data_IF_982241577742
#
_entry.id   IF_982241577742
#
_cell.length_a   1.000
_cell.length_b   1.000
_cell.length_c   1.000
_cell.angle_alpha   90.00
_cell.angle_beta   90.00
_cell.angle_gamma   90.00
#
_symmetry.space_group_name_H-M   'P 1'
#
loop_
_entity.id
_entity.type
_entity.pdbx_description
1 polymer ?
#
# COMPACT_ATOMS: atom_id res chain seq x y z
N UNK A 1 -21.35 21.62 -12.68
CA UNK A 1 -21.97 20.08 -12.23
C UNK A 1 -22.35 19.99 -11.42
N UNK A 2 -23.84 18.39 -11.37
CA UNK A 2 -24.58 18.39 -10.45
C UNK A 2 -24.00 17.46 -9.51
N UNK A 3 -24.88 16.97 -8.64
CA UNK A 3 -24.56 15.74 -7.90
C UNK A 3 -24.47 14.36 -8.53
N UNK A 4 -25.00 14.05 -9.92
CA UNK A 4 -24.64 13.09 -10.70
C UNK A 4 -23.14 12.71 -11.19
N UNK A 5 -22.87 13.55 -12.21
CA UNK A 5 -21.42 14.31 -12.36
C UNK A 5 -20.43 14.32 -11.50
N UNK A 6 -20.89 14.64 -9.85
CA UNK A 6 -20.23 14.80 -9.32
C UNK A 6 -19.27 13.14 -8.57
N UNK A 7 -20.65 12.26 -8.45
CA UNK A 7 -20.18 11.01 -7.78
C UNK A 7 -19.66 10.06 -8.79
N UNK A 8 -20.29 10.60 -10.21
CA UNK A 8 -19.49 9.77 -11.53
C UNK A 8 -17.73 10.07 -11.20
N UNK A 9 -17.95 11.31 -10.95
CA UNK A 9 -16.15 11.93 -11.40
C UNK A 9 -15.61 11.13 -9.95
N UNK A 10 -15.82 11.30 -8.72
CA UNK A 10 -15.20 10.43 -7.26
C UNK A 10 -15.16 9.32 -7.88
N UNK A 11 -16.01 8.53 -7.97
CA UNK A 11 -16.28 6.86 -8.14
C UNK A 11 -15.26 6.04 -9.48
N UNK A 12 -15.05 7.28 -10.51
CA UNK A 12 -13.68 7.03 -11.15
C UNK A 12 -12.40 7.08 -10.65
N UNK A 13 -12.18 8.14 -10.07
CA UNK A 13 -11.05 8.70 -9.36
C UNK A 13 -10.82 7.22 -8.31
N UNK A 14 -11.90 7.13 -7.35
CA UNK A 14 -11.34 6.31 -6.05
C UNK A 14 -10.70 4.87 -6.96
N UNK A 15 -11.66 4.57 -8.35
CA UNK A 15 -11.48 3.38 -8.90
C UNK A 15 -9.84 3.39 -9.19
N UNK A 16 -9.43 4.15 -10.41
CA UNK A 16 -8.45 4.51 -10.72
C UNK A 16 -7.00 4.59 -9.67
N UNK A 17 -7.01 5.00 -8.67
CA UNK A 17 -6.53 5.43 -7.57
C UNK A 17 -6.34 4.00 -7.12
N UNK A 18 -7.72 2.91 -6.52
CA UNK A 18 -7.38 1.31 -6.39
C UNK A 18 -6.71 0.50 -7.13
N UNK A 19 -6.66 0.66 -8.23
CA UNK A 19 -6.15 0.21 -9.44
C UNK A 19 -5.01 0.30 -9.02
N UNK A 20 -4.13 1.47 -9.60
CA UNK A 20 -3.10 1.82 -9.06
C UNK A 20 -2.26 1.39 -8.21
N UNK A 21 -2.90 1.72 -7.00
CA UNK A 21 -2.28 0.95 -5.55
C UNK A 21 -2.62 -0.77 -5.43
N UNK A 22 -3.08 -1.31 -6.15
CA UNK A 22 -3.22 -2.56 -6.19
C UNK A 22 -2.09 -3.20 -6.96
N UNK A 23 -1.85 -2.61 -8.06
CA UNK A 23 -0.64 -3.01 -8.99
C UNK A 23 0.64 -2.54 -8.70
N UNK A 24 1.16 -1.54 -7.16
CA UNK A 24 1.97 -1.63 -7.00
C UNK A 24 2.59 -2.27 -6.02
N UNK A 25 1.55 -2.95 -5.01
CA UNK A 25 1.56 -3.60 -4.24
C UNK A 25 1.62 -5.10 -4.89
N UNK A 26 1.28 -5.47 -6.04
CA UNK A 26 1.23 -6.62 -6.67
C UNK A 26 2.66 -6.66 -6.99
N UNK A 27 3.97 -5.76 -6.84
CA UNK A 27 4.72 -5.20 -7.74
C UNK A 27 5.46 -5.67 -6.45
N UNK A 28 5.58 -4.88 -5.61
CA UNK A 28 6.31 -4.78 -4.44
C UNK A 28 6.58 -6.47 -3.41
N UNK A 29 5.27 -7.13 -3.66
CA UNK A 29 5.41 -8.44 -3.30
C UNK A 29 6.22 -9.26 -4.26
N UNK A 30 5.93 -9.67 -5.28
CA UNK A 30 6.58 -9.97 -6.30
C UNK A 30 8.13 -9.71 -6.31
N UNK A 31 8.70 -8.96 -5.74
CA UNK A 31 10.16 -8.43 -5.30
C UNK A 31 10.40 -9.04 -4.13
N UNK A 32 9.62 -9.74 -3.26
CA UNK A 32 9.91 -9.98 -2.01
C UNK A 32 9.81 -8.56 -0.92
N UNK A 33 8.82 -7.25 -1.59
CA UNK A 33 9.25 -5.82 -0.46
C UNK A 33 7.75 -6.15 0.13
N UNK A 34 7.84 -6.11 1.30
CA UNK A 34 6.13 -6.49 1.93
C UNK A 34 5.59 -5.05 1.81
N UNK A 35 4.36 -5.13 1.63
CA UNK A 35 3.26 -3.43 1.36
C UNK A 35 2.88 -3.03 2.86
N UNK A 36 3.16 -1.69 3.33
CA UNK A 36 3.03 -1.64 4.14
C UNK A 36 1.36 -0.69 4.38
N UNK A 37 0.67 -0.90 5.47
CA UNK A 37 -0.21 -0.14 5.89
C UNK A 37 -0.41 0.56 7.45
N UNK A 38 -1.28 2.12 7.53
CA UNK A 38 -1.38 2.29 9.38
C UNK A 38 -2.87 1.60 9.19
N UNK A 39 -2.67 1.64 10.61
CA UNK A 39 -4.40 1.86 11.27
C UNK A 39 -4.07 2.12 12.40
N UNK A 40 -5.20 3.24 12.41
CA UNK A 40 -5.00 3.85 14.49
C UNK A 40 -3.81 3.78 14.38
N UNK A 41 -2.68 4.31 13.69
CA UNK A 41 -1.67 4.87 13.70
C UNK A 41 -0.68 3.76 14.02
N UNK A 42 -1.15 2.80 14.06
CA UNK A 42 -0.18 1.40 14.12
C UNK A 42 0.29 0.97 12.73
N UNK A 43 1.31 0.82 12.31
CA UNK A 43 1.87 -0.30 10.79
C UNK A 43 1.69 -1.42 10.90
N UNK A 44 1.50 -1.86 9.81
CA UNK A 44 0.80 -2.98 9.46
C UNK A 44 1.87 -3.59 8.23
N UNK A 45 2.24 -4.82 7.65
CA UNK A 45 3.06 -4.97 7.33
C UNK A 45 2.62 -6.53 6.37
N UNK A 46 1.99 -6.29 5.43
CA UNK A 46 1.83 -7.95 4.69
C UNK A 46 3.01 -8.41 3.19
N UNK A 47 3.89 -9.82 4.65
CA UNK A 47 4.77 -9.74 3.90
C UNK A 47 4.54 -10.76 2.43
N UNK A 48 5.53 -10.88 1.53
CA UNK A 48 5.12 -11.39 -0.20
C UNK A 48 4.21 -13.18 0.57
N UNK A 49 4.90 -13.93 1.98
CA UNK A 49 4.02 -15.30 1.77
C UNK A 49 2.52 -14.77 2.42
N UNK A 50 2.20 -13.77 2.47
CA UNK A 50 0.30 -13.07 2.60
C UNK A 50 0.41 -13.26 3.91
N UNK A 51 1.09 -12.91 4.87
CA UNK A 51 1.67 -12.97 6.47
C UNK A 51 1.50 -11.55 6.89
N UNK A 52 0.62 -10.85 7.56
CA UNK A 52 0.09 -10.15 8.39
C UNK A 52 1.25 -9.89 9.63
N UNK A 53 1.47 -8.66 9.78
CA UNK A 53 2.74 -8.29 10.99
C UNK A 53 2.94 -6.56 11.28
N UNK A 54 2.88 -6.85 12.83
CA UNK A 54 3.25 -5.00 13.10
C UNK A 54 4.81 -5.09 13.39
N UNK A 55 5.53 -5.93 13.52
CA UNK A 55 7.22 -5.59 13.23
C UNK A 55 7.36 -5.52 12.04
N UNK A 56 8.21 -4.44 12.25
CA UNK A 56 9.34 -3.90 10.97
C UNK A 56 10.16 -4.85 10.39
N UNK A 57 9.69 -5.32 9.06
CA UNK A 57 10.79 -6.35 8.25
C UNK A 57 12.13 -5.84 7.49
N UNK A 58 12.85 -6.91 8.39
CA UNK A 58 14.34 -6.69 8.02
C UNK A 58 14.70 -5.64 6.79
N UNK A 59 14.13 -5.89 5.82
CA UNK A 59 14.35 -4.81 4.27
C UNK A 59 14.25 -3.06 4.78
N UNK A 60 13.08 -3.17 5.69
CA UNK A 60 13.19 -1.75 5.59
C UNK A 60 14.18 -1.07 6.94
N UNK A 61 14.90 -2.14 7.96
CA UNK A 61 16.16 -1.91 8.90
C UNK A 61 16.94 -1.82 8.49
N UNK A 62 17.37 -2.69 6.88
CA UNK A 62 18.77 -2.02 6.71
C UNK A 62 19.22 -0.85 5.92
N UNK A 63 17.73 -0.51 5.14
CA UNK A 63 17.64 0.57 5.00
C UNK A 63 18.15 1.84 5.73
N UNK A 64 17.76 2.23 6.51
CA UNK A 64 17.45 2.69 8.11
C UNK A 64 19.14 2.69 8.33
N UNK A 65 19.58 1.40 8.32
CA UNK A 65 20.92 1.42 9.30
C UNK A 65 22.17 2.04 7.62
N UNK A 66 21.94 1.94 6.30
CA UNK A 66 22.38 2.34 5.34
C UNK A 66 22.03 4.29 4.99
N UNK A 67 21.70 4.67 5.74
CA UNK A 67 21.49 6.08 6.18
C UNK A 67 20.72 6.77 4.50
N UNK A 68 19.98 5.97 4.42
CA UNK A 68 18.88 6.71 3.41
C UNK A 68 17.73 7.16 4.19
#
# INVERSE_FOLDING_TARGET
>A
MDDKEFYQLRDLILKSGNYAVKKAQEKSLRKGIPNVYSKNGTLYYELPNGEITSKTPNVYLEVLEAGL
#
